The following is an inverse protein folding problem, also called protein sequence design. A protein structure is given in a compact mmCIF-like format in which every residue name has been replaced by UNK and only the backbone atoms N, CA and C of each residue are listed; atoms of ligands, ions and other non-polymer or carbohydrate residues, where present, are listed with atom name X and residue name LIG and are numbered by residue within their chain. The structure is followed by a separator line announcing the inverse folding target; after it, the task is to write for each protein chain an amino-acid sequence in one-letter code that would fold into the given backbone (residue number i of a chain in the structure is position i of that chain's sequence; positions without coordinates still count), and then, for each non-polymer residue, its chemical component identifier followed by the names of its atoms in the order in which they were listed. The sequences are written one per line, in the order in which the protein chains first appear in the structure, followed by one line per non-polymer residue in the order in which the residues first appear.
data_IF_413796226759
#
_entry.id   IF_413796226759
#
_cell.length_a   1.000
_cell.length_b   1.000
_cell.length_c   1.000
_cell.angle_alpha   90.00
_cell.angle_beta   90.00
_cell.angle_gamma   90.00
#
_symmetry.space_group_name_H-M   'P 1'
#
loop_
_entity.id
_entity.type
_entity.pdbx_description
1 polymer ?
#
# COMPACT_ATOMS: atom_id res chain seq x y z
N UNK A 1 -6.55 1.19 8.95
CA UNK A 1 -5.70 1.48 7.91
C UNK A 1 -4.17 2.38 8.04
N UNK A 2 -2.83 2.15 6.88
CA UNK A 2 -1.47 2.42 7.21
C UNK A 2 -1.39 2.91 6.05
N UNK A 3 -0.44 4.12 6.74
CA UNK A 3 0.46 5.45 5.71
C UNK A 3 1.91 4.81 5.94
N UNK A 4 2.64 5.21 4.55
CA UNK A 4 4.19 5.41 4.97
C UNK A 4 4.35 6.48 4.70
N UNK A 5 5.46 7.16 5.09
CA UNK A 5 5.90 8.53 4.62
C UNK A 5 7.63 8.21 3.85
N UNK A 6 6.96 8.79 2.76
CA UNK A 6 7.73 7.92 1.53
C UNK A 6 9.14 8.46 1.58
N UNK A 7 9.65 10.12 1.74
CA UNK A 7 10.94 10.06 2.52
C UNK A 7 11.87 9.29 3.21
N UNK A 8 11.27 9.01 4.46
CA UNK A 8 11.13 7.56 5.56
C UNK A 8 11.98 6.31 5.13
N UNK A 9 10.87 6.25 4.18
CA UNK A 9 11.12 4.21 3.81
C UNK A 9 12.41 4.42 2.94
N UNK A 10 12.36 5.46 1.67
CA UNK A 10 13.41 5.24 0.81
C UNK A 10 14.62 5.98 0.72
N UNK A 11 14.65 6.76 2.47
CA UNK A 11 16.09 6.73 3.03
C UNK A 11 16.81 5.48 3.84
N UNK A 12 15.73 4.58 4.18
CA UNK A 12 16.12 3.17 5.02
C UNK A 12 16.80 2.25 3.77
N UNK A 13 15.77 1.77 3.25
CA UNK A 13 16.15 0.81 2.49
C UNK A 13 16.49 1.00 0.82
N UNK A 14 17.66 0.06 0.00
CA UNK A 14 17.36 0.41 -1.42
C UNK A 14 16.06 -0.41 -1.83
N UNK A 15 15.11 -0.27 -1.72
CA UNK A 15 13.86 -0.34 -2.51
C UNK A 15 13.69 0.26 -3.70
N UNK A 16 13.37 0.45 -5.24
CA UNK A 16 13.06 1.27 -5.83
C UNK A 16 12.20 2.35 -5.43
N UNK A 17 13.21 3.32 -5.59
CA UNK A 17 12.28 4.83 -5.17
C UNK A 17 12.15 5.94 -5.95
N UNK A 18 10.93 6.36 -6.02
CA UNK A 18 11.62 7.87 -6.76
C UNK A 18 12.31 9.05 -6.89
N UNK A 19 12.84 9.13 -7.58
CA UNK A 19 14.40 10.11 -7.24
C UNK A 19 14.02 11.51 -7.85
N UNK A 20 13.58 12.83 -6.81
CA UNK A 20 13.65 12.52 -5.71
C UNK A 20 12.13 12.18 -4.94
N UNK A 21 12.54 11.36 -3.99
CA UNK A 21 11.17 10.98 -3.03
C UNK A 21 10.29 11.86 -2.86
N UNK A 22 8.88 11.64 -2.68
CA UNK A 22 7.80 12.58 -2.75
C UNK A 22 7.69 12.59 -0.68
N UNK A 23 7.47 13.86 -0.67
CA UNK A 23 7.27 14.37 0.84
C UNK A 23 5.85 14.48 1.19
N UNK A 24 5.38 13.17 1.06
CA UNK A 24 3.74 12.90 1.86
C UNK A 24 3.74 11.69 2.03
N UNK A 25 2.54 11.61 3.24
CA UNK A 25 2.31 10.11 3.13
C UNK A 25 1.39 9.56 2.35
N UNK A 26 1.73 7.98 1.70
CA UNK A 26 0.91 7.49 0.66
C UNK A 26 0.27 6.14 1.88
N UNK A 27 -1.03 6.08 1.22
CA UNK A 27 -1.47 4.17 1.40
C UNK A 27 0.02 3.33 1.61
N UNK A 28 -0.19 2.70 2.57
CA UNK A 28 0.56 1.62 2.38
C UNK A 28 -0.09 0.17 2.47
N UNK A 29 -1.56 0.47 3.22
CA UNK A 29 -2.02 -1.19 3.23
C UNK A 29 -3.39 -0.79 4.15
N UNK A 30 -4.26 -1.53 3.69
CA UNK A 30 -5.42 -2.01 4.76
C UNK A 30 -5.10 -3.27 4.66
N UNK A 31 -5.63 -3.44 6.43
CA UNK A 31 -5.05 -4.63 6.83
C UNK A 31 -6.32 -5.16 8.01
N UNK A 32 -6.95 -6.06 7.44
CA UNK A 32 -7.94 -6.70 8.31
C UNK A 32 -7.23 -6.97 9.63
N UNK A 33 -8.01 -6.60 10.98
CA UNK A 33 -7.47 -6.58 12.40
C UNK A 33 -8.44 -7.07 13.04
N UNK A 34 -7.93 -7.84 14.00
CA UNK A 34 -8.75 -8.73 14.88
C UNK A 34 -8.25 -8.60 16.61
N UNK A 35 -8.83 -7.93 17.17
CA UNK A 35 -8.41 -7.05 18.91
C UNK A 35 -8.49 -8.17 19.53
N UNK A 36 -9.16 -9.51 19.34
CA UNK A 36 -9.24 -10.70 20.25
C UNK A 36 -8.47 -12.04 20.10
N UNK A 37 -7.74 -11.75 18.85
CA UNK A 37 -7.19 -12.70 18.40
C UNK A 37 -6.17 -12.02 17.42
N UNK A 38 -5.33 -13.93 15.91
CA UNK A 38 -5.02 -13.49 15.60
C UNK A 38 -5.29 -12.48 14.31
N UNK A 39 -4.92 -11.19 13.80
CA UNK A 39 -5.02 -10.82 12.54
C UNK A 39 -5.19 -11.99 11.20
N UNK A 40 -6.21 -11.85 10.78
CA UNK A 40 -6.45 -12.83 9.55
C UNK A 40 -5.80 -12.10 8.46
N UNK A 41 -5.37 -13.33 7.96
CA UNK A 41 -4.42 -13.05 6.21
C UNK A 41 -4.64 -14.60 5.80
N UNK A 42 -4.68 -13.72 4.24
CA UNK A 42 -4.57 -15.12 3.09
C UNK A 42 -5.74 -15.63 3.13
N UNK A 43 -7.16 -14.82 3.53
CA UNK A 43 -8.41 -15.90 3.53
C UNK A 43 -9.03 -16.38 2.58
N UNK A 44 -8.79 -15.83 1.44
CA UNK A 44 -9.11 -17.28 0.09
C UNK A 44 -7.60 -17.01 -0.84
N UNK A 45 -7.43 -18.15 -1.90
CA UNK A 45 -6.93 -17.78 -2.93
C UNK A 45 -7.39 -17.48 -4.11
N UNK A 46 -7.65 -16.23 -4.07
CA UNK A 46 -8.54 -15.18 -4.95
C UNK A 46 -7.75 -14.40 -5.44
N UNK A 47 -7.56 -14.20 -6.69
CA UNK A 47 -6.41 -13.38 -7.66
C UNK A 47 -7.05 -12.49 -7.91
N UNK A 48 -6.41 -11.01 -7.87
CA UNK A 48 -6.74 -9.66 -8.10
C UNK A 48 -7.19 -9.68 -9.46
N UNK A 49 -8.62 -9.54 -9.96
CA UNK A 49 -9.27 -9.29 -11.45
C UNK A 49 -8.55 -7.57 -11.44
N UNK A 50 -7.29 -7.02 -12.09
CA UNK A 50 -7.03 -5.51 -12.58
C UNK A 50 -8.00 -4.90 -13.20
N UNK A 51 -8.92 -5.65 -13.92
CA UNK A 51 -10.43 -4.94 -14.46
C UNK A 51 -11.39 -4.41 -13.56
N UNK A 52 -11.10 -4.99 -12.32
CA UNK A 52 -12.07 -4.43 -10.81
C UNK A 52 -11.47 -3.01 -10.80
N UNK A 53 -10.31 -2.60 -11.16
CA UNK A 53 -9.72 -1.73 -10.35
C UNK A 53 -9.71 -0.61 -11.25
N UNK A 54 -10.06 -0.34 -12.50
CA UNK A 54 -9.81 0.31 -13.63
C UNK A 54 -9.84 1.33 -13.44
N UNK A 55 -11.12 2.05 -12.75
CA UNK A 55 -11.56 3.60 -12.86
C UNK A 55 -10.36 4.03 -11.61
N UNK A 56 -10.24 2.93 -10.91
CA UNK A 56 -9.40 3.89 -9.80
C UNK A 56 -7.77 3.89 -10.28
N UNK A 57 -7.60 3.27 -10.91
CA UNK A 57 -5.94 3.24 -11.42
C UNK A 57 -5.15 4.19 -11.37
N UNK A 58 -5.78 5.83 -11.55
CA UNK A 58 -5.23 7.09 -12.00
C UNK A 58 -4.59 7.51 -10.36
N UNK A 59 -5.56 6.92 -9.32
CA UNK A 59 -5.96 7.59 -8.21
C UNK A 59 -4.97 6.75 -7.60
N UNK A 60 -5.04 5.49 -7.43
CA UNK A 60 -4.01 4.56 -6.92
C UNK A 60 -2.55 4.58 -7.26
N UNK A 61 -2.15 5.20 -8.24
CA UNK A 61 -0.70 5.45 -8.52
C UNK A 61 -0.04 6.77 -8.14
N UNK A 62 -0.96 7.56 -7.48
CA UNK A 62 -0.71 8.91 -6.78
C UNK A 62 -0.70 8.46 -5.68
N UNK A 63 -2.06 7.92 -4.62
CA UNK A 63 -2.16 7.87 -3.06
C UNK A 63 -1.71 6.41 -2.59
N UNK A 64 -1.26 5.16 -3.42
CA UNK A 64 -0.66 4.06 -3.30
C UNK A 64 0.20 3.69 -4.10
N UNK A 65 1.39 4.44 -4.55
CA UNK A 65 2.52 3.75 -5.65
C UNK A 65 3.18 2.93 -4.80
#
# INVERSE_FOLDING_TARGET
FTQQYQQAVCNSNPTPCKDPPDKLFTVHGLWPSNSSGPHPHNCTNTTLNAQTIKSLRAQLEIIWP
#
